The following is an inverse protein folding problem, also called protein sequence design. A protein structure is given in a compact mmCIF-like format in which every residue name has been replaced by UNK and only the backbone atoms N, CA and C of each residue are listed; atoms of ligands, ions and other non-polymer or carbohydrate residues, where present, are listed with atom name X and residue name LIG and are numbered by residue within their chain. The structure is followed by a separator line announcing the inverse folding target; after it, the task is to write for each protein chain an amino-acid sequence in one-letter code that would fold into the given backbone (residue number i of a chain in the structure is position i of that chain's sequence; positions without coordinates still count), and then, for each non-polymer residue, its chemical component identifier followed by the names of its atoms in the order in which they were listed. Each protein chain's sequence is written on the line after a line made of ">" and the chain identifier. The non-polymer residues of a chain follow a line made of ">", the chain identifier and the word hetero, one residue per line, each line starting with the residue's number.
data_IF_433915004571
#
_entry.id   IF_433915004571
#
_cell.length_a   1.000
_cell.length_b   1.000
_cell.length_c   1.000
_cell.angle_alpha   90.00
_cell.angle_beta   90.00
_cell.angle_gamma   90.00
#
_symmetry.space_group_name_H-M   'P 1'
#
loop_
_entity.id
_entity.type
_entity.pdbx_description
1 polymer ?
#
# COMPACT_ATOMS: atom_id res chain seq x y z
N UNK A 1 4.11 15.57 -22.86
CA UNK A 1 3.58 15.72 -21.27
C UNK A 1 4.61 14.70 -20.80
N UNK A 2 5.61 14.75 -20.16
CA UNK A 2 5.80 13.91 -19.45
C UNK A 2 5.47 13.71 -17.58
N UNK A 3 5.23 12.40 -17.32
CA UNK A 3 5.30 11.97 -16.08
C UNK A 3 6.30 12.54 -15.37
N UNK A 4 6.19 12.99 -14.09
CA UNK A 4 6.85 13.52 -13.12
C UNK A 4 7.62 12.32 -12.30
N UNK A 5 8.72 12.37 -13.16
CA UNK A 5 9.62 10.52 -12.44
C UNK A 5 9.28 10.51 -11.40
N UNK A 6 9.53 11.35 -9.82
CA UNK A 6 9.01 11.25 -8.61
C UNK A 6 7.23 10.56 -8.35
N UNK A 7 6.59 10.99 -9.33
CA UNK A 7 5.03 10.53 -9.19
C UNK A 7 5.20 8.69 -9.76
N UNK A 8 5.92 8.59 -10.67
CA UNK A 8 6.42 7.20 -11.63
C UNK A 8 7.01 6.38 -10.30
N UNK A 9 7.91 7.05 -9.29
CA UNK A 9 8.77 6.23 -8.19
C UNK A 9 7.97 5.83 -7.05
N UNK A 10 6.68 6.77 -6.87
CA UNK A 10 5.94 6.61 -5.90
C UNK A 10 5.03 5.68 -6.05
N UNK A 11 4.35 5.71 -7.07
CA UNK A 11 3.27 4.65 -7.69
C UNK A 11 3.58 3.42 -7.55
N UNK A 12 5.18 2.94 -8.30
CA UNK A 12 5.74 1.98 -8.24
C UNK A 12 6.29 1.51 -6.86
N UNK A 13 6.37 2.48 -6.00
CA UNK A 13 6.85 2.00 -4.75
C UNK A 13 5.50 1.72 -3.82
N UNK A 14 4.25 2.05 -4.02
CA UNK A 14 2.90 2.02 -3.21
C UNK A 14 2.54 0.60 -3.86
N UNK A 15 2.86 0.15 -5.08
CA UNK A 15 2.58 -1.06 -5.60
C UNK A 15 3.60 -2.29 -4.81
N UNK A 16 4.51 -2.11 -4.43
CA UNK A 16 5.37 -3.02 -3.96
C UNK A 16 5.03 -3.14 -2.65
N UNK A 17 4.55 -2.08 -1.63
CA UNK A 17 4.21 -2.26 -0.61
C UNK A 17 2.91 -2.91 -0.50
N UNK A 18 2.07 -2.55 -1.46
CA UNK A 18 0.60 -2.92 -1.22
C UNK A 18 0.51 -4.74 -1.67
N UNK A 19 1.76 -5.47 -2.24
CA UNK A 19 2.15 -6.89 -2.04
C UNK A 19 2.03 -7.19 -1.32
N UNK A 20 3.44 -6.58 -0.30
CA UNK A 20 4.07 -6.69 0.74
C UNK A 20 3.03 -6.92 1.51
N UNK A 21 2.16 -6.17 1.92
CA UNK A 21 1.12 -6.20 2.50
C UNK A 21 -0.63 -7.07 2.74
N UNK A 22 -0.59 -7.56 1.51
CA UNK A 22 -1.00 -8.72 1.08
C UNK A 22 -0.58 -9.95 1.09
N UNK A 23 0.96 -10.17 1.28
CA UNK A 23 1.06 -11.16 1.37
C UNK A 23 1.52 -11.43 3.06
N UNK A 24 1.41 -10.11 4.01
CA UNK A 24 2.18 -10.27 5.34
C UNK A 24 0.33 -10.45 6.03
N UNK A 25 -0.91 -9.99 5.29
CA UNK A 25 -2.03 -10.35 5.42
C UNK A 25 -2.17 -11.59 5.32
N UNK A 26 -2.16 -12.47 4.47
CA UNK A 26 -2.22 -13.95 3.97
C UNK A 26 -2.24 -14.70 5.59
N UNK A 27 -2.71 -15.72 5.94
CA UNK A 27 -2.46 -17.05 6.89
C UNK A 27 -1.35 -18.09 6.01
N UNK A 28 -0.52 -17.97 6.01
CA UNK A 28 0.18 -18.93 5.95
C UNK A 28 -0.35 -20.32 6.85
N UNK A 29 -0.41 -21.73 6.60
CA UNK A 29 -0.49 -22.77 7.22
C UNK A 29 0.65 -22.80 8.36
N UNK A 30 0.07 -22.62 9.92
CA UNK A 30 0.37 -22.37 11.19
C UNK A 30 0.60 -20.80 11.65
N UNK A 31 0.12 -19.93 10.56
CA UNK A 31 0.38 -18.55 11.04
C UNK A 31 -0.24 -17.34 11.99
N UNK A 32 -1.60 -18.29 12.25
CA UNK A 32 -2.34 -17.84 13.24
C UNK A 32 -2.81 -18.76 13.45
N UNK A 33 -2.74 -19.48 14.94
CA UNK A 33 -3.10 -20.40 15.74
C UNK A 33 -4.63 -20.19 15.87
N UNK A 34 -5.15 -18.76 16.20
CA UNK A 34 -6.77 -18.78 16.42
C UNK A 34 -7.23 -17.53 15.55
N UNK A 35 -8.10 -17.13 15.47
CA UNK A 35 -8.96 -16.42 14.58
C UNK A 35 -8.65 -14.93 14.89
N UNK A 36 -8.30 -15.04 16.61
CA UNK A 36 -8.42 -13.76 16.89
C UNK A 36 -6.60 -13.02 16.98
N UNK A 37 -5.82 -13.78 16.83
CA UNK A 37 -4.42 -13.54 16.20
C UNK A 37 -4.90 -12.92 15.09
N UNK A 38 -5.38 -13.31 13.93
CA UNK A 38 -5.63 -13.08 12.60
C UNK A 38 -6.18 -11.39 12.88
N UNK A 39 -7.18 -11.26 13.50
CA UNK A 39 -7.95 -10.02 13.52
C UNK A 39 -6.97 -9.03 14.29
N UNK A 40 -5.96 -9.19 14.89
CA UNK A 40 -5.05 -8.23 15.77
C UNK A 40 -4.07 -8.21 14.37
N UNK A 41 -3.73 -8.64 13.35
CA UNK A 41 -2.73 -8.74 12.68
C UNK A 41 -3.66 -7.58 11.79
N UNK A 42 -4.49 -8.32 11.38
CA UNK A 42 -5.53 -7.37 10.23
C UNK A 42 -5.45 -5.85 11.10
N UNK A 43 -5.73 -5.79 12.30
CA UNK A 43 -5.80 -4.48 12.76
C UNK A 43 -4.51 -3.30 12.41
N UNK A 44 -3.17 -4.20 12.88
CA UNK A 44 -1.96 -3.50 13.29
C UNK A 44 -1.47 -3.48 11.62
N UNK A 45 -2.17 -3.96 10.29
CA UNK A 45 -1.64 -3.58 9.05
C UNK A 45 -2.90 -2.97 8.35
N UNK A 46 -3.81 -2.33 9.14
CA UNK A 46 -4.66 -1.56 8.44
C UNK A 46 -3.91 0.01 8.26
N UNK A 47 -3.21 0.60 9.49
CA UNK A 47 -2.35 1.76 8.61
C UNK A 47 -1.80 2.10 8.13
N UNK A 48 -1.36 0.76 7.41
CA UNK A 48 -0.21 0.89 6.93
C UNK A 48 -1.12 0.72 5.38
N UNK A 49 -1.86 -0.08 5.14
CA UNK A 49 -2.99 0.10 3.88
C UNK A 49 -3.31 1.22 3.61
N UNK A 50 -4.07 1.98 4.78
CA UNK A 50 -4.32 3.41 4.22
C UNK A 50 -3.23 4.14 3.93
N UNK A 51 -1.80 4.08 4.43
CA UNK A 51 -0.71 5.23 3.81
C UNK A 51 -0.53 4.49 2.22
N UNK A 52 -0.55 3.11 1.85
CA UNK A 52 -0.41 2.85 0.54
C UNK A 52 -1.66 3.41 -0.53
N UNK A 53 -2.86 3.61 0.17
CA UNK A 53 -3.63 3.63 -0.76
C UNK A 53 -3.56 5.18 -0.99
N UNK A 54 -3.53 6.26 0.00
CA UNK A 54 -2.79 7.85 0.38
C UNK A 54 -1.88 8.11 -1.39
N UNK A 55 -0.80 7.43 -0.59
CA UNK A 55 0.28 7.06 -2.06
C UNK A 55 -0.16 7.26 -3.10
N UNK A 56 -0.61 6.31 -3.85
CA UNK A 56 -0.93 5.92 -5.01
C UNK A 56 -2.03 7.10 -5.38
N UNK A 57 -2.93 7.39 -4.37
CA UNK A 57 -3.59 8.73 -5.36
C UNK A 57 -3.29 9.82 -5.07
N UNK A 58 -1.60 10.12 -4.34
CA UNK A 58 -1.18 11.50 -4.53
C UNK A 58 -0.20 11.42 -5.96
N UNK A 59 0.66 9.59 -5.95
CA UNK A 59 1.28 9.85 -7.05
C UNK A 59 -0.20 9.82 -8.76
N UNK A 60 -1.05 9.35 -9.11
CA UNK A 60 -2.13 9.78 -9.92
C UNK A 60 -2.35 11.28 -9.83
N UNK A 61 -2.61 12.25 -8.99
CA UNK A 61 -2.88 13.34 -8.61
C UNK A 61 -1.62 14.26 -9.64
N UNK A 62 -0.48 13.53 -9.35
CA UNK A 62 0.74 14.48 -9.16
C UNK A 62 1.18 14.62 -11.19
N UNK A 63 0.47 13.82 -11.85
CA UNK A 63 0.06 13.78 -13.13
C UNK A 63 -0.41 15.23 -13.21
N UNK A 64 -1.96 15.63 -12.86
CA UNK A 64 -2.71 16.74 -13.92
C UNK A 64 -2.00 18.22 -12.47
N UNK A 65 -0.55 18.22 -11.87
CA UNK A 65 -0.54 19.12 -11.33
C UNK A 65 0.76 20.27 -11.71
N UNK A 66 1.44 19.67 -12.88
CA UNK A 66 2.33 20.21 -13.16
C UNK A 66 2.35 21.48 -14.16
N UNK A 67 0.68 22.43 -14.27
CA UNK A 67 0.55 23.66 -14.90
C UNK A 67 -0.18 24.38 -14.44
N UNK A 68 0.87 25.25 -13.26
CA UNK A 68 0.14 26.26 -12.82
C UNK A 68 1.59 27.23 -12.49
#
# INVERSE_FOLDING_TARGET
>A
PGHDGRAVRLLAQAERLAAVLDLAGADAPGGAVNGTEARARAAALRPLVTAVRRARLAAYNAVPSRHR
#
